data_IF_856612105220
#
_entry.id   IF_856612105220
#
_cell.length_a   1.000
_cell.length_b   1.000
_cell.length_c   1.000
_cell.angle_alpha   90.00
_cell.angle_beta   90.00
_cell.angle_gamma   90.00
#
_symmetry.space_group_name_H-M   'P 1'
#
loop_
_entity.id
_entity.type
_entity.pdbx_description
1 polymer ?
#
# COMPACT_ATOMS: atom_id res chain seq x y z
N UNK A 1 -12.77 -6.01 -7.93
CA UNK A 1 -11.98 -5.52 -8.67
C UNK A 1 -12.25 -5.46 -10.82
N UNK A 2 -12.32 -4.90 -11.33
CA UNK A 2 -12.30 -5.24 -12.65
C UNK A 2 -11.41 -4.00 -13.31
N UNK A 3 -10.16 -5.05 -13.89
CA UNK A 3 -9.11 -3.98 -15.05
C UNK A 3 -9.49 -4.02 -15.94
N UNK A 4 -9.57 -2.35 -16.07
CA UNK A 4 -9.55 -1.92 -17.26
C UNK A 4 -8.29 -1.96 -18.32
N UNK A 5 -8.26 -2.87 -19.20
CA UNK A 5 -7.11 -3.15 -19.98
C UNK A 5 -6.36 -1.90 -20.69
N UNK A 6 -7.28 -0.86 -20.70
CA UNK A 6 -6.98 0.00 -21.36
C UNK A 6 -5.63 1.33 -20.34
N UNK A 7 -5.98 1.07 -19.35
CA UNK A 7 -4.95 1.43 -18.27
C UNK A 7 -4.22 0.77 -17.65
N UNK A 8 -3.77 -0.17 -18.10
CA UNK A 8 -3.01 -1.32 -17.55
C UNK A 8 -1.89 -1.70 -18.94
N UNK A 9 -2.17 -1.51 -20.09
CA UNK A 9 -1.27 -1.37 -21.35
C UNK A 9 -1.23 -0.39 -21.93
N UNK A 10 -0.08 -0.12 -22.83
CA UNK A 10 0.16 0.78 -23.84
C UNK A 10 -0.89 0.28 -25.22
N UNK A 11 -1.19 0.73 -26.56
CA UNK A 11 -1.81 0.41 -27.32
C UNK A 11 -0.62 -0.55 -28.20
N UNK A 12 0.00 -0.88 -28.01
CA UNK A 12 1.26 -1.91 -28.63
C UNK A 12 1.17 -2.70 -27.38
N UNK A 13 0.17 -2.93 -26.44
CA UNK A 13 0.39 -4.45 -25.23
C UNK A 13 1.40 -4.44 -24.78
N UNK A 14 2.04 -3.46 -24.49
CA UNK A 14 3.40 -3.15 -23.79
C UNK A 14 2.60 -2.87 -22.34
N UNK A 15 3.27 -3.22 -21.33
CA UNK A 15 2.25 -2.92 -19.97
C UNK A 15 2.94 -1.80 -19.31
N UNK A 16 1.69 -0.92 -18.91
CA UNK A 16 2.32 0.38 -18.31
C UNK A 16 2.95 -0.06 -16.61
N UNK A 17 3.70 1.03 -16.36
CA UNK A 17 3.80 1.10 -14.90
C UNK A 17 3.50 1.02 -13.86
N UNK A 18 1.89 1.40 -13.97
CA UNK A 18 0.74 0.97 -13.38
C UNK A 18 0.82 -0.24 -12.73
N UNK A 19 0.91 -0.86 -13.50
CA UNK A 19 0.70 -2.43 -13.71
C UNK A 19 1.74 -3.27 -13.27
N UNK A 20 2.91 -2.55 -13.16
CA UNK A 20 3.94 -3.12 -12.15
C UNK A 20 3.82 -2.29 -10.96
N UNK A 21 3.38 -1.73 -10.73
CA UNK A 21 3.01 -0.54 -9.31
C UNK A 21 1.74 -1.67 -8.52
N UNK A 22 0.63 -2.17 -8.88
CA UNK A 22 -0.11 -2.90 -8.75
C UNK A 22 0.00 -4.81 -8.65
N UNK A 23 0.87 -4.98 -9.30
CA UNK A 23 1.08 -6.42 -9.22
C UNK A 23 2.18 -6.38 -7.97
N UNK A 24 2.74 -5.39 -7.67
CA UNK A 24 4.29 -5.37 -6.68
C UNK A 24 2.88 -5.56 -5.45
N UNK A 25 2.01 -4.74 -5.69
CA UNK A 25 1.17 -3.92 -4.21
C UNK A 25 0.22 -5.21 -3.74
N UNK A 26 -0.23 -5.98 -4.44
CA UNK A 26 -1.57 -6.63 -4.69
C UNK A 26 -0.43 -8.32 -4.14
N UNK A 27 0.70 -8.53 -4.54
CA UNK A 27 1.78 -9.56 -4.38
C UNK A 27 2.15 -9.27 -2.95
N UNK A 28 2.00 -7.80 -2.37
CA UNK A 28 2.65 -7.69 -1.21
C UNK A 28 1.46 -8.27 0.13
N UNK A 29 0.53 -7.78 -0.39
CA UNK A 29 -0.47 -8.93 0.37
C UNK A 29 -0.73 -9.95 0.50
N UNK A 30 0.06 -11.17 -1.25
CA UNK A 30 -0.60 -11.93 -0.82
C UNK A 30 0.97 -12.85 0.21
N UNK A 31 2.00 -11.57 0.40
CA UNK A 31 3.33 -11.93 1.55
C UNK A 31 3.01 -11.34 2.92
N UNK A 32 1.50 -11.25 2.94
CA UNK A 32 1.26 -10.51 4.28
C UNK A 32 1.63 -9.32 4.71
N UNK A 33 1.83 -8.12 3.80
CA UNK A 33 2.02 -6.78 3.99
C UNK A 33 0.67 -6.33 3.81
N UNK A 34 0.55 -5.22 5.02
CA UNK A 34 -0.66 -4.61 4.98
C UNK A 34 -0.26 -3.05 4.80
N UNK A 35 -1.79 -2.30 4.46
CA UNK A 35 -1.66 -1.13 3.87
C UNK A 35 -0.45 0.40 4.67
N UNK A 36 -0.01 0.87 4.26
CA UNK A 36 1.31 1.92 4.83
C UNK A 36 0.21 2.62 5.27
N UNK A 37 -0.61 3.43 4.97
CA UNK A 37 -1.33 4.80 5.79
C UNK A 37 -2.01 4.24 6.70
N UNK A 38 -2.42 2.88 7.47
CA UNK A 38 -2.52 2.07 8.42
C UNK A 38 -1.23 1.93 9.34
N UNK A 39 0.07 2.54 9.34
CA UNK A 39 0.47 2.46 9.90
C UNK A 39 1.27 2.95 11.45
N UNK A 40 1.41 2.58 12.69
CA UNK A 40 0.84 2.75 14.03
C UNK A 40 1.37 4.74 13.62
N UNK A 41 2.67 4.90 13.38
CA UNK A 41 3.05 6.23 12.97
C UNK A 41 2.60 6.80 11.93
N UNK A 42 1.69 6.35 10.82
CA UNK A 42 1.32 7.48 9.80
C UNK A 42 0.61 8.46 10.46
N UNK A 43 0.86 9.34 10.68
CA UNK A 43 0.25 10.88 10.98
C UNK A 43 -0.25 11.29 9.45
N UNK A 44 -1.30 10.71 9.17
CA UNK A 44 -2.00 11.28 7.98
C UNK A 44 -2.85 12.63 7.93
N UNK A 45 -3.00 13.96 7.88
CA UNK A 45 -4.22 15.03 8.31
C UNK A 45 -5.49 14.89 7.46
N UNK A 46 -6.09 13.75 7.60
CA UNK A 46 -7.03 13.17 7.09
C UNK A 46 -8.18 14.73 7.34
N UNK A 47 -8.61 15.02 6.23
CA UNK A 47 -9.74 16.03 6.08
C UNK A 47 -11.23 14.90 6.48
N UNK A 48 -11.64 14.61 7.84
CA UNK A 48 -12.51 13.31 7.85
C UNK A 48 -14.05 14.25 7.58
N UNK A 49 -13.86 15.46 7.65
CA UNK A 49 -15.74 15.68 7.48
C UNK A 49 -15.47 16.12 6.06
N UNK A 50 -14.96 15.85 4.74
CA UNK A 50 -14.89 15.81 3.65
C UNK A 50 -15.24 14.33 3.24
N UNK A 51 -14.05 13.69 3.65
CA UNK A 51 -13.71 12.14 3.27
C UNK A 51 -14.54 11.08 3.76
N UNK A 52 -15.01 11.40 4.88
CA UNK A 52 -16.20 9.98 5.26
C UNK A 52 -17.40 10.20 4.11
N UNK A 53 -18.13 11.30 4.02
CA UNK A 53 -19.35 11.36 3.44
C UNK A 53 -18.79 11.54 1.86
N UNK A 54 -17.54 11.60 1.40
CA UNK A 54 -17.60 11.33 0.04
C UNK A 54 -17.30 9.16 -0.40
N UNK A 55 -17.09 8.96 0.92
CA UNK A 55 -16.46 7.03 1.16
C UNK A 55 -18.21 6.66 1.14
N UNK A 56 -19.07 7.23 2.20
CA UNK A 56 -20.07 6.96 2.38
C UNK A 56 -20.74 6.81 0.74
N UNK A 57 -20.80 7.65 -0.06
CA UNK A 57 -21.54 8.05 -1.29
C UNK A 57 -21.02 6.46 -2.24
N UNK A 58 -19.57 6.30 -1.78
CA UNK A 58 -19.61 5.00 -2.50
C UNK A 58 -20.29 3.55 -2.16
N UNK A 59 -21.19 3.32 -1.12
CA UNK A 59 -21.86 2.92 -0.33
C UNK A 59 -20.79 1.81 1.02
N UNK A 60 -19.90 2.61 1.20
CA UNK A 60 -19.35 1.69 2.15
C UNK A 60 -19.92 2.17 3.85
N UNK A 61 -19.95 1.65 4.34
CA UNK A 61 -20.43 1.39 5.84
C UNK A 61 -19.71 2.29 6.37
N UNK A 62 -19.72 2.85 7.89
CA UNK A 62 -18.72 3.62 8.66
C UNK A 62 -17.81 2.81 8.72
N UNK A 63 -18.14 1.12 9.58
CA UNK A 63 -17.40 0.25 10.13
C UNK A 63 -16.38 -0.20 8.61
N UNK A 64 -16.40 0.03 7.48
CA UNK A 64 -15.79 -0.27 6.76
C UNK A 64 -14.47 0.76 6.51
N UNK A 65 -15.64 2.31 6.30
CA UNK A 65 -14.65 3.14 6.78
C UNK A 65 -13.90 3.47 7.44
N UNK A 66 -13.74 3.06 9.13
CA UNK A 66 -13.16 3.31 9.81
C UNK A 66 -11.70 1.70 9.21
N UNK A 67 -12.49 0.81 9.50
CA UNK A 67 -11.36 -0.19 9.01
C UNK A 67 -10.75 0.00 8.01
N UNK A 68 -10.76 0.42 7.02
CA UNK A 68 -10.35 0.57 5.80
C UNK A 68 -9.10 1.78 5.91
N UNK A 69 -9.51 2.68 6.50
CA UNK A 69 -9.09 3.81 6.24
C UNK A 69 -8.17 4.58 7.04
N UNK A 70 -9.07 4.74 8.60
CA UNK A 70 -8.56 5.16 9.79
C UNK A 70 -8.38 4.70 10.91
N UNK A 71 -8.24 3.04 10.79
CA UNK A 71 -7.64 2.19 12.04
C UNK A 71 -6.22 1.99 11.44
N UNK A 72 -5.45 2.01 12.35
CA UNK A 72 -3.96 1.61 12.61
C UNK A 72 -3.73 0.13 12.86
N UNK A 73 -2.93 -0.61 12.29
CA UNK A 73 -2.62 -1.53 12.54
C UNK A 73 -1.71 -1.80 14.25
N UNK A 74 -1.82 -2.46 15.49
CA UNK A 74 -1.54 -3.06 16.21
C UNK A 74 0.25 -3.00 16.22
N UNK A 75 1.21 -1.91 16.24
CA UNK A 75 2.58 -2.35 16.29
C UNK A 75 2.94 -3.66 16.89
N UNK A 76 2.61 -4.81 18.02
CA UNK A 76 2.83 -5.99 18.49
C UNK A 76 2.60 -7.17 17.44
N UNK A 77 1.25 -6.53 16.56
CA UNK A 77 1.17 -7.91 15.78
C UNK A 77 1.58 -7.60 14.42
N UNK A 78 2.73 -6.92 13.88
CA UNK A 78 3.53 -6.78 12.75
C UNK A 78 4.77 -6.60 12.78
N UNK A 79 5.76 -7.63 11.73
CA UNK A 79 7.10 -6.97 11.66
C UNK A 79 7.21 -5.61 11.06
N UNK A 80 7.38 -4.13 11.31
CA UNK A 80 7.33 -3.14 10.39
C UNK A 80 8.43 -2.41 10.74
N UNK A 81 8.88 -1.56 9.64
CA UNK A 81 10.05 0.02 9.50
C UNK A 81 9.32 1.10 9.94
N UNK A 82 9.87 1.94 10.37
CA UNK A 82 9.53 3.08 10.36
C UNK A 82 8.39 3.91 9.07
N UNK A 83 7.89 4.28 9.57
CA UNK A 83 6.52 4.95 8.19
C UNK A 83 7.15 5.00 6.90
N UNK A 84 6.84 4.76 6.36
CA UNK A 84 7.37 4.89 4.56
C UNK A 84 5.96 5.74 3.57
N UNK A 85 6.57 6.59 2.89
CA UNK A 85 5.71 7.43 2.18
C UNK A 85 6.08 7.14 0.93
N UNK A 86 7.02 6.67 0.55
CA UNK A 86 7.24 5.57 -0.73
C UNK A 86 7.05 4.23 -1.04
N UNK A 87 6.74 3.77 0.10
CA UNK A 87 6.29 2.23 -0.11
C UNK A 87 5.46 1.86 -1.14
N UNK A 88 5.53 0.53 -1.53
CA UNK A 88 4.50 0.45 -2.60
C UNK A 88 2.86 -0.20 -1.73
N UNK A 89 3.09 -0.01 -1.06
CA UNK A 89 2.05 -0.88 0.01
C UNK A 89 0.93 0.65 -0.05
N UNK A 90 1.99 1.68 -0.19
CA UNK A 90 0.62 2.89 -0.12
C UNK A 90 0.11 3.42 -0.84
N UNK A 91 -1.31 3.60 -0.43
CA UNK A 91 -2.45 4.27 -1.65
C UNK A 91 -1.91 5.55 -2.00
N UNK A 92 -2.49 6.26 -2.95
CA UNK A 92 -2.51 7.22 -3.17
C UNK A 92 -3.21 8.32 -2.38
N UNK A 93 -2.79 8.95 -2.01
CA UNK A 93 -3.76 10.52 -1.07
C UNK A 93 -3.71 11.70 -1.73
N UNK A 94 -4.47 12.30 -2.91
CA UNK A 94 -4.27 13.29 -3.03
C UNK A 94 -4.49 14.34 -2.26
N UNK A 95 -3.85 15.55 -2.30
CA UNK A 95 -3.95 16.92 -1.43
C UNK A 95 -5.30 17.17 -0.91
N UNK A 96 -6.44 17.38 -1.54
CA UNK A 96 -7.84 17.56 -1.68
C UNK A 96 -8.67 16.75 -0.15
N UNK A 97 -7.96 15.48 -0.20
CA UNK A 97 -8.68 14.61 1.02
C UNK A 97 -7.71 15.07 2.64
N UNK A 98 -6.59 15.90 2.50
CA UNK A 98 -6.36 16.37 3.66
C UNK A 98 -6.43 17.45 4.14
N UNK A 99 -6.07 17.99 5.11
CA UNK A 99 -5.84 19.07 5.95
C UNK A 99 -4.21 19.65 5.61
N UNK A 100 -4.07 21.16 5.14
CA UNK A 100 -2.76 21.17 4.94
C UNK A 100 -2.41 21.42 3.30
N UNK A 101 -0.73 20.76 3.68
CA UNK A 101 -0.15 20.20 2.66
C UNK A 101 0.26 19.30 2.06
N UNK A 102 -0.27 18.15 2.83
CA UNK A 102 0.35 16.40 2.68
C UNK A 102 -0.69 15.94 1.45
N UNK A 103 0.50 15.30 0.65
CA UNK A 103 -0.02 14.02 -0.78
C UNK A 103 0.52 12.98 -0.20
N UNK A 104 0.38 12.01 -0.94
CA UNK A 104 1.31 10.40 -1.37
C UNK A 104 0.42 10.96 -2.89
N UNK A 105 1.41 10.54 -3.85
CA UNK A 105 1.41 10.30 -5.19
C UNK A 105 2.08 9.00 -5.68
N UNK A 106 1.62 8.15 -6.03
CA UNK A 106 2.65 6.57 -6.47
C UNK A 106 2.71 6.41 -7.65
N UNK A 107 2.45 7.37 -8.83
CA UNK A 107 2.70 7.05 -10.04
C UNK A 107 3.99 6.94 -10.31
N UNK A 108 4.06 5.55 -11.21
CA UNK A 108 5.71 5.39 -10.87
C UNK A 108 6.66 4.80 -10.46
N UNK A 109 6.27 4.86 -8.69
CA UNK A 109 7.21 4.09 -7.58
C UNK A 109 6.48 2.56 -7.73
N UNK A 110 7.72 2.29 -7.20
CA UNK A 110 8.23 0.79 -7.37
C UNK A 110 8.36 0.22 -5.87
N UNK A 111 9.18 -0.91 -5.59
CA UNK A 111 9.57 -0.81 -4.48
C UNK A 111 10.54 -0.34 -3.49
N UNK A 112 10.44 0.26 -2.14
CA UNK A 112 11.12 1.04 -1.47
C UNK A 112 12.54 0.54 -0.90
N UNK A 113 13.47 0.81 -0.49
CA UNK A 113 14.50 0.32 0.27
C UNK A 113 13.71 -0.70 1.20
N UNK A 114 13.09 0.45 2.43
CA UNK A 114 12.24 -0.19 3.35
C UNK A 114 11.31 -1.09 2.83
N UNK A 115 10.75 -1.56 1.86
CA UNK A 115 9.97 -2.61 2.05
C UNK A 115 10.76 -4.10 1.29
N UNK A 116 11.87 -3.88 0.30
CA UNK A 116 13.22 -4.78 0.46
C UNK A 116 13.30 -4.92 2.30
N UNK A 117 13.79 -4.13 2.86
CA UNK A 117 14.18 -4.37 3.88
C UNK A 117 13.42 -5.51 5.21
N UNK A 118 11.71 -5.08 4.90
CA UNK A 118 10.99 -5.83 6.12
C UNK A 118 10.92 -7.18 5.27
N UNK A 119 10.78 -7.28 3.89
CA UNK A 119 10.45 -8.82 3.34
C UNK A 119 11.37 -9.38 3.59
N UNK A 120 12.95 -8.72 3.20
CA UNK A 120 14.15 -9.65 3.73
C UNK A 120 14.25 -10.44 4.94
N UNK A 121 13.92 -9.45 6.15
CA UNK A 121 14.38 -9.81 7.11
C UNK A 121 12.76 -10.76 7.77
N UNK A 122 12.02 -10.96 7.10
CA UNK A 122 10.70 -11.67 7.02
C UNK A 122 10.85 -13.26 6.36
N UNK A 123 11.46 -13.49 5.53
CA UNK A 123 11.74 -14.06 4.16
C UNK A 123 13.36 -13.79 3.84
N UNK A 124 14.33 -14.50 4.82
CA UNK A 124 15.47 -14.18 4.79
C UNK A 124 16.29 -15.32 3.80
N UNK A 125 16.96 -14.90 3.27
CA UNK A 125 18.07 -15.61 2.14
C UNK A 125 18.26 -17.46 3.05
N UNK A 126 17.42 -18.57 2.35
CA UNK A 126 18.01 -19.70 2.71
C UNK A 126 19.00 -20.39 2.42
N UNK A 127 20.57 -20.20 2.23
CA UNK A 127 21.48 -20.36 2.32
C UNK A 127 22.03 -21.34 2.94
N UNK A 128 21.17 -21.58 3.90
CA UNK A 128 21.43 -22.70 5.27
C UNK A 128 19.96 -23.62 5.58
N UNK A 129 19.67 -24.35 4.20
CA UNK A 129 18.29 -24.88 3.86
C UNK A 129 18.79 -26.20 3.83
N UNK A 130 18.46 -27.09 4.87
CA UNK A 130 19.33 -28.76 4.85
C UNK A 130 18.49 -29.14 3.73
N UNK A 131 18.38 -28.57 2.53
CA UNK A 131 17.43 -29.25 1.30
C UNK A 131 18.41 -28.62 0.14
N UNK A 132 19.46 -27.63 0.38
CA UNK A 132 19.83 -26.99 -0.60
C UNK A 132 21.10 -27.81 -0.55
N UNK A 133 21.87 -28.61 -0.05
CA UNK A 133 23.02 -29.70 0.18
C UNK A 133 22.74 -30.59 -1.01
N UNK A 134 23.09 -30.21 -2.03
CA UNK A 134 23.18 -31.67 -3.10
C UNK A 134 23.25 -33.22 -2.35
#
# INVERSE_FOLDING_TARGET
MEFNVKELYTAELSPLPELTRIVLHEFGHALGAVHEHQHPQANIPWNEPLLRPLLLQTGLSDEEINTNFFDRYEAADFHYSAYDRDSVMHFDIPNGLTLGDFEIINVGKTLSPKDIEVMSAIYPDRANSKFDTP
#
